data_IF_179273691360
#
_entry.id   IF_179273691360
#
_cell.length_a   1.000
_cell.length_b   1.000
_cell.length_c   1.000
_cell.angle_alpha   90.00
_cell.angle_beta   90.00
_cell.angle_gamma   90.00
#
_symmetry.space_group_name_H-M   'P 1'
#
loop_
_entity.id
_entity.type
_entity.pdbx_description
1 polymer ?
#
# COMPACT_ATOMS: atom_id res chain seq x y z
N UNK A 1 -8.80 -21.92 -11.52
CA UNK A 1 -7.96 -21.37 -11.33
C UNK A 1 -6.81 -21.86 -12.18
N UNK A 2 -5.73 -20.97 -12.76
CA UNK A 2 -4.89 -21.07 -13.57
C UNK A 2 -3.71 -21.49 -12.65
N UNK A 3 -2.54 -22.35 -13.12
CA UNK A 3 -1.91 -22.13 -11.49
C UNK A 3 -0.96 -21.52 -11.45
N UNK A 4 -0.74 -20.22 -12.75
CA UNK A 4 0.23 -18.98 -13.25
C UNK A 4 -0.87 -17.95 -12.27
N UNK A 5 -1.68 -17.98 -12.51
CA UNK A 5 -2.75 -16.80 -12.05
C UNK A 5 -3.17 -17.19 -10.71
N UNK A 6 -3.28 -18.02 -9.61
CA UNK A 6 -3.03 -18.52 -8.37
C UNK A 6 -1.82 -18.17 -7.67
N UNK A 7 -0.72 -18.22 -8.29
CA UNK A 7 0.63 -18.09 -7.84
C UNK A 7 0.95 -16.57 -7.84
N UNK A 8 -0.08 -15.71 -8.93
CA UNK A 8 0.63 -14.62 -9.22
C UNK A 8 -0.54 -13.38 -7.59
N UNK A 9 -1.54 -14.12 -7.63
CA UNK A 9 -2.71 -13.80 -6.87
C UNK A 9 -2.11 -13.72 -5.13
N UNK A 10 -1.36 -15.39 -4.59
CA UNK A 10 -0.31 -15.35 -3.96
C UNK A 10 0.41 -14.64 -3.43
N UNK A 11 1.37 -14.32 -4.42
CA UNK A 11 2.56 -13.08 -4.58
C UNK A 11 1.65 -12.00 -3.98
N UNK A 12 0.72 -11.20 -4.56
CA UNK A 12 0.42 -9.96 -4.68
C UNK A 12 -0.29 -9.91 -3.33
N UNK A 13 -1.02 -11.30 -2.64
CA UNK A 13 -1.67 -11.13 -1.13
C UNK A 13 -0.19 -10.94 -0.09
N UNK A 14 0.91 -11.65 -0.95
CA UNK A 14 1.80 -11.34 0.52
C UNK A 14 2.90 -10.00 0.10
N UNK A 15 2.32 -9.25 -0.78
CA UNK A 15 2.92 -7.67 -1.39
C UNK A 15 1.84 -7.31 -0.75
N UNK A 16 0.53 -6.78 -0.57
CA UNK A 16 0.12 -6.54 0.51
C UNK A 16 0.46 -6.41 2.13
N UNK A 17 0.34 -7.61 2.26
CA UNK A 17 1.16 -7.93 3.83
C UNK A 17 2.23 -7.44 4.01
N UNK A 18 3.44 -7.35 2.94
CA UNK A 18 4.66 -6.65 3.04
C UNK A 18 4.71 -4.94 3.33
N UNK A 19 3.13 -4.19 2.53
CA UNK A 19 3.00 -2.95 2.15
C UNK A 19 2.41 -2.57 3.63
N UNK A 20 1.78 -3.38 4.08
CA UNK A 20 1.43 -3.19 5.75
C UNK A 20 2.25 -2.64 6.71
N UNK A 21 2.98 -3.93 6.63
CA UNK A 21 4.18 -4.25 7.38
C UNK A 21 5.11 -3.06 7.48
N UNK A 22 5.38 -2.56 5.99
CA UNK A 22 6.05 -1.46 5.51
C UNK A 22 5.51 -0.18 6.80
N UNK A 23 4.15 0.23 6.25
CA UNK A 23 3.36 1.24 6.80
C UNK A 23 3.51 1.48 8.07
N UNK A 24 3.28 0.02 9.01
CA UNK A 24 3.63 0.57 9.99
C UNK A 24 4.91 0.59 10.87
N UNK A 25 6.29 0.60 10.40
CA UNK A 25 7.53 0.89 10.54
C UNK A 25 7.80 2.41 10.10
N UNK A 26 6.73 2.84 8.91
CA UNK A 26 6.49 4.23 8.67
C UNK A 26 5.97 4.58 9.52
N UNK A 27 5.22 4.25 10.07
CA UNK A 27 4.14 5.16 11.02
C UNK A 27 4.87 5.02 12.59
N UNK A 28 5.76 3.48 13.37
CA UNK A 28 6.85 3.94 14.12
C UNK A 28 8.05 4.98 14.15
N UNK A 29 8.85 5.22 12.68
CA UNK A 29 9.53 6.03 12.21
C UNK A 29 9.12 7.46 12.89
N UNK A 30 7.70 8.01 11.88
CA UNK A 30 7.37 9.55 12.79
C UNK A 30 6.72 9.65 14.15
N UNK A 31 6.45 8.17 14.84
CA UNK A 31 6.58 8.49 16.32
C UNK A 31 7.45 8.72 16.79
N UNK A 32 8.29 8.44 15.90
CA UNK A 32 10.00 8.35 17.03
C UNK A 32 10.18 9.75 16.57
N UNK A 33 10.13 10.69 15.52
CA UNK A 33 10.33 12.61 15.47
C UNK A 33 9.39 13.11 16.03
N UNK A 34 8.35 12.31 16.78
CA UNK A 34 7.23 13.69 17.30
C UNK A 34 6.59 13.93 16.12
N UNK A 35 6.01 13.23 14.78
CA UNK A 35 4.78 13.97 14.04
C UNK A 35 3.82 12.66 13.89
N UNK A 36 3.38 12.83 15.07
CA UNK A 36 1.69 11.85 15.65
C UNK A 36 0.80 12.02 14.55
N UNK A 37 0.75 13.03 13.93
CA UNK A 37 -0.40 13.07 12.98
C UNK A 37 0.07 12.40 11.52
N UNK A 38 1.55 12.14 11.34
CA UNK A 38 2.04 11.46 10.07
C UNK A 38 1.36 10.09 10.51
N UNK A 39 2.44 9.80 11.63
CA UNK A 39 2.29 7.84 12.34
C UNK A 39 0.94 8.07 12.21
N UNK A 40 -0.13 8.47 12.53
CA UNK A 40 -1.74 8.46 12.51
C UNK A 40 -1.93 7.58 11.16
N UNK A 41 -1.78 8.41 10.11
CA UNK A 41 -1.89 8.24 9.10
C UNK A 41 -1.27 7.22 8.19
N UNK A 42 -0.16 6.35 8.70
CA UNK A 42 0.33 5.63 8.63
C UNK A 42 0.01 4.07 8.94
N UNK A 43 -1.28 4.56 10.47
CA UNK A 43 -1.63 3.15 10.88
C UNK A 43 -2.54 3.00 10.55
N UNK A 44 -3.28 4.00 9.63
CA UNK A 44 -4.46 3.67 8.64
C UNK A 44 -3.90 2.90 7.69
N UNK A 45 -3.49 3.58 7.14
CA UNK A 45 -2.70 3.19 5.64
C UNK A 45 -2.28 1.57 5.95
N UNK A 46 -1.70 1.35 6.80
CA UNK A 46 -1.49 -0.13 7.82
C UNK A 46 -2.12 -1.24 7.41
N UNK A 47 -3.61 -0.57 8.23
CA UNK A 47 -4.27 -1.41 7.94
C UNK A 47 -5.99 -1.55 6.86
N UNK A 48 -5.39 -0.65 6.13
CA UNK A 48 -6.38 -0.47 4.86
C UNK A 48 -5.68 -1.79 3.68
N UNK A 49 -4.04 -1.25 3.74
CA UNK A 49 -3.19 -2.44 3.19
C UNK A 49 -3.68 -4.17 3.67
N UNK A 50 -3.74 -4.37 5.08
CA UNK A 50 -3.99 -5.38 5.28
C UNK A 50 -5.55 -6.17 5.05
N UNK A 51 -6.28 -5.06 5.02
CA UNK A 51 -7.59 -5.45 4.09
C UNK A 51 -7.80 -5.30 2.95
N UNK A 52 -6.65 -5.50 2.18
CA UNK A 52 -6.62 -5.44 0.83
C UNK A 52 -5.96 -6.75 0.48
N UNK A 53 -4.97 -7.37 1.57
CA UNK A 53 -4.52 -8.95 1.69
C UNK A 53 -5.86 -9.84 1.48
N UNK A 54 -5.96 -9.04 2.86
CA UNK A 54 -7.77 -10.23 2.93
C UNK A 54 -8.69 -10.44 2.03
N UNK A 55 -8.56 -9.13 0.80
CA UNK A 55 -9.67 -9.69 0.20
C UNK A 55 -8.79 -10.37 -0.55
N UNK A 56 -7.90 -10.38 -1.20
CA UNK A 56 -7.03 -11.35 -2.05
C UNK A 56 -7.49 -12.49 -1.53
N UNK A 57 -7.10 -12.81 -0.39
CA UNK A 57 -7.31 -14.19 0.37
C UNK A 57 -8.58 -14.69 0.39
N UNK A 58 -9.36 -13.76 0.73
CA UNK A 58 -10.78 -14.14 0.99
C UNK A 58 -11.45 -14.68 -0.67
N UNK A 59 -11.11 -14.33 -1.78
CA UNK A 59 -10.90 -14.16 -3.24
C UNK A 59 -10.21 -15.99 -3.31
N UNK A 60 -9.63 -15.74 -3.05
CA UNK A 60 -8.94 -17.51 -3.17
C UNK A 60 -9.98 -18.20 -2.84
N UNK A 61 -9.99 -18.33 -1.68
CA UNK A 61 -10.58 -19.33 -1.23
C UNK A 61 -12.02 -19.63 -1.43
N UNK A 62 -12.69 -18.06 -1.64
CA UNK A 62 -14.03 -18.24 -2.37
C UNK A 62 -14.23 -19.26 -3.95
N UNK A 63 -12.93 -19.11 -4.76
CA UNK A 63 -12.83 -20.08 -5.61
C UNK A 63 -12.19 -21.15 -5.83
N UNK A 64 -12.46 -21.56 -4.48
CA UNK A 64 -11.74 -23.43 -4.15
C UNK A 64 -10.46 -23.43 -4.26
N UNK A 65 -9.68 -21.95 -4.05
CA UNK A 65 -8.54 -22.27 -3.99
C UNK A 65 -7.51 -22.23 -2.57
N UNK A 66 -6.40 -22.72 -3.03
CA UNK A 66 -5.43 -22.84 -1.84
C UNK A 66 -4.64 -21.45 -1.14
N UNK A 67 -4.70 -20.67 0.04
CA UNK A 67 -3.87 -19.77 -0.14
C UNK A 67 -2.71 -20.00 0.79
N UNK A 68 -1.41 -19.69 0.10
CA UNK A 68 -0.09 -19.82 0.21
C UNK A 68 0.91 -18.50 1.00
N UNK A 69 1.00 -18.48 1.74
CA UNK A 69 2.11 -17.63 1.99
C UNK A 69 3.00 -17.57 2.14
N UNK A 70 3.94 -16.66 1.76
CA UNK A 70 5.46 -16.38 2.02
C UNK A 70 6.07 -15.45 2.88
N UNK A 71 7.79 -15.53 2.55
CA UNK A 71 8.18 -14.20 3.83
C UNK A 71 8.00 -13.06 3.57
N UNK A 72 8.05 -12.54 4.39
CA UNK A 72 7.09 -10.77 5.00
C UNK A 72 8.91 -10.80 5.21
N UNK A 73 9.55 -9.89 4.76
CA UNK A 73 10.97 -9.42 5.00
C UNK A 73 10.91 -7.91 6.17
N UNK A 74 11.39 -8.18 6.84
CA UNK A 74 11.81 -6.88 8.09
C UNK A 74 11.74 -5.43 7.06
N UNK A 75 11.08 -4.90 7.11
CA UNK A 75 10.79 -3.63 6.62
C UNK A 75 11.95 -2.29 7.00
N UNK A 76 12.35 -1.76 6.07
CA UNK A 76 13.07 -0.03 6.23
C UNK A 76 12.48 0.72 7.65
N UNK A 77 13.36 0.82 8.27
CA UNK A 77 12.69 1.23 9.63
C UNK A 77 13.15 2.59 10.06
N UNK A 78 14.14 3.09 9.10
CA UNK A 78 14.52 4.75 9.51
C UNK A 78 14.53 5.33 7.78
N UNK A 79 14.25 6.43 8.09
CA UNK A 79 14.65 7.74 6.94
C UNK A 79 15.72 8.44 7.33
N UNK A 80 16.29 9.45 6.29
CA UNK A 80 17.19 10.71 6.60
C UNK A 80 16.38 12.10 7.00
N UNK A 81 15.15 12.12 6.01
CA UNK A 81 13.98 12.91 6.23
C UNK A 81 12.55 12.61 6.22
N UNK A 82 11.59 13.33 6.40
CA UNK A 82 10.46 13.28 6.22
C UNK A 82 9.79 12.97 4.48
N UNK A 83 10.85 14.01 3.81
CA UNK A 83 10.75 14.29 2.06
C UNK A 83 11.33 12.11 2.01
N UNK A 84 11.90 11.81 2.25
CA UNK A 84 12.58 10.78 1.94
C UNK A 84 11.90 9.28 2.39
N UNK A 85 10.75 9.87 3.55
CA UNK A 85 10.05 8.94 3.78
C UNK A 85 8.24 8.60 3.00
N UNK A 86 8.17 9.88 2.65
CA UNK A 86 6.96 10.14 1.86
C UNK A 86 7.49 9.87 0.15
N UNK A 87 8.14 9.57 0.19
CA UNK A 87 9.05 9.38 -1.71
C UNK A 87 9.18 8.29 -1.86
N UNK A 88 9.67 7.25 -0.55
CA UNK A 88 9.78 6.00 -0.40
C UNK A 88 8.29 5.28 -0.49
N UNK A 89 7.44 5.91 0.27
CA UNK A 89 5.91 5.65 0.52
C UNK A 89 5.33 5.76 -1.08
N UNK A 90 5.03 7.03 -2.12
CA UNK A 90 4.71 7.40 -3.41
C UNK A 90 5.25 5.89 -4.21
N UNK A 91 6.53 5.63 -4.22
CA UNK A 91 7.00 4.69 -4.63
C UNK A 91 6.71 3.34 -4.32
N UNK A 92 6.29 2.90 -3.33
CA UNK A 92 5.96 1.49 -2.87
C UNK A 92 4.37 1.57 -3.68
N UNK A 93 3.70 2.69 -3.79
CA UNK A 93 2.04 2.80 -4.38
C UNK A 93 2.21 2.66 -5.35
N UNK A 94 3.31 3.45 -6.65
CA UNK A 94 3.20 2.78 -8.11
C UNK A 94 3.60 1.70 -8.72
N UNK A 95 4.61 1.12 -7.88
CA UNK A 95 4.81 -0.03 -7.83
C UNK A 95 3.88 -1.25 -7.52
N UNK A 96 3.14 -0.86 -6.60
CA UNK A 96 1.90 -1.96 -5.88
C UNK A 96 1.22 -1.58 -7.59
N UNK A 97 0.77 -0.64 -7.66
CA UNK A 97 -0.31 -0.27 -8.78
C UNK A 97 0.12 -0.96 -10.57
N UNK A 98 1.44 -0.99 -10.77
CA UNK A 98 1.99 -1.61 -11.86
C UNK A 98 1.84 -3.46 -11.93
N UNK A 99 1.53 -3.69 -10.66
CA UNK A 99 1.86 -5.31 -9.92
C UNK A 99 0.09 -5.61 -10.00
N UNK A 100 -0.61 -4.75 -9.73
CA UNK A 100 -2.28 -4.54 -10.27
C UNK A 100 -2.32 -4.92 -11.37
N UNK A 101 -2.00 -3.89 -12.01
CA UNK A 101 -1.88 -3.89 -13.94
C UNK A 101 -1.50 -5.01 -14.49
N UNK A 102 -0.10 -5.82 -14.17
CA UNK A 102 0.44 -6.79 -14.92
C UNK A 102 -0.96 -8.26 -14.20
N UNK A 103 -1.17 -7.95 -12.95
CA UNK A 103 -2.12 -9.19 -12.45
C UNK A 103 -3.63 -9.10 -13.69
N UNK A 104 -4.21 -7.78 -13.87
CA UNK A 104 -5.19 -7.78 -14.68
C UNK A 104 -4.73 -8.49 -15.96
N UNK A 105 -3.47 -7.94 -16.52
CA UNK A 105 -3.50 -8.69 -17.99
C UNK A 105 -2.90 -10.50 -18.04
N UNK A 106 -2.48 -10.81 -16.88
CA UNK A 106 -2.33 -12.16 -16.14
C UNK A 106 -4.16 -12.76 -16.40
N UNK A 107 -4.71 -12.40 -15.57
CA UNK A 107 -6.29 -12.95 -15.68
C UNK A 107 -6.65 -12.88 -16.94
N UNK A 108 -6.73 -12.01 -17.88
CA UNK A 108 -7.67 -11.70 -19.24
C UNK A 108 -6.29 -12.66 -20.52
N UNK A 109 -5.08 -12.88 -20.01
CA UNK A 109 -4.73 -13.42 -20.72
C UNK A 109 -4.82 -15.03 -21.03
N UNK A 110 -5.30 -15.57 -19.77
CA UNK A 110 -5.80 -16.43 -19.15
C UNK A 110 -6.96 -17.19 -19.64
N UNK A 111 -7.91 -15.85 -19.82
CA UNK A 111 -8.95 -15.68 -20.02
C UNK A 111 -10.17 -15.65 -18.61
N UNK A 112 -9.41 -15.52 -17.44
CA UNK A 112 -10.19 -15.89 -16.13
C UNK A 112 -11.03 -14.47 -15.36
N UNK A 113 -12.05 -14.41 -16.27
CA UNK A 113 -13.21 -13.21 -16.27
C UNK A 113 -13.71 -13.18 -14.71
N UNK A 114 -13.63 -13.89 -13.88
CA UNK A 114 -13.78 -13.57 -12.42
C UNK A 114 -13.12 -12.82 -11.83
N UNK A 115 -11.69 -13.45 -12.32
CA UNK A 115 -10.41 -12.95 -11.83
C UNK A 115 -10.16 -11.35 -12.40
N UNK A 116 -10.13 -11.41 -13.52
CA UNK A 116 -10.26 -10.00 -14.20
C UNK A 116 -11.58 -9.22 -13.13
N UNK A 117 -12.92 -9.75 -13.08
CA UNK A 117 -13.83 -8.71 -12.62
C UNK A 117 -13.37 -7.96 -11.20
N UNK A 118 -12.59 -9.06 -10.72
CA UNK A 118 -12.17 -9.38 -9.19
C UNK A 118 -11.33 -7.88 -8.98
N UNK A 119 -10.37 -8.05 -9.92
CA UNK A 119 -9.26 -7.03 -9.55
C UNK A 119 -9.83 -5.56 -10.04
N UNK A 120 -11.22 -5.20 -10.63
CA UNK A 120 -11.53 -4.04 -10.99
C UNK A 120 -11.33 -3.06 -9.78
N UNK A 121 -11.84 -3.61 -8.48
CA UNK A 121 -11.65 -3.28 -7.37
C UNK A 121 -10.57 -2.54 -6.95
N UNK A 122 -9.62 -3.56 -7.07
CA UNK A 122 -8.08 -2.71 -7.10
C UNK A 122 -7.53 -1.77 -8.13
N UNK A 123 -8.02 -2.37 -9.43
CA UNK A 123 -7.53 -0.98 -10.34
C UNK A 123 -7.97 0.30 -9.64
N UNK A 124 -9.34 0.44 -9.07
CA UNK A 124 -9.86 1.75 -8.86
C UNK A 124 -9.57 2.25 -7.34
N UNK A 125 -9.03 1.28 -6.62
CA UNK A 125 -8.18 1.33 -5.47
C UNK A 125 -7.13 2.57 -5.72
N UNK A 126 -6.15 1.48 -6.34
CA UNK A 126 -4.77 1.93 -6.61
C UNK A 126 -5.09 3.44 -7.22
N UNK A 127 -5.71 3.76 -8.11
CA UNK A 127 -6.01 5.13 -8.73
C UNK A 127 -6.53 6.32 -7.22
N UNK A 128 -6.50 6.08 -6.34
CA UNK A 128 -7.29 6.43 -5.17
C UNK A 128 -5.83 6.81 -4.29
N UNK A 129 -4.90 5.68 -4.25
CA UNK A 129 -3.66 5.54 -3.49
C UNK A 129 -2.58 6.20 -3.81
N UNK A 130 -2.52 6.52 -5.41
CA UNK A 130 -1.27 7.03 -6.14
C UNK A 130 -1.18 8.11 -6.34
N UNK A 131 -2.75 8.89 -6.12
CA UNK A 131 -3.61 10.09 -5.71
C UNK A 131 -3.30 10.88 -4.05
N UNK A 132 -3.93 9.97 -3.39
CA UNK A 132 -3.09 10.41 -1.79
C UNK A 132 -1.71 10.32 -1.46
N UNK A 133 -1.17 9.88 -1.90
CA UNK A 133 0.72 9.47 -2.00
C UNK A 133 0.83 10.54 -2.80
N UNK A 134 0.73 10.75 -4.12
CA UNK A 134 1.29 12.13 -4.71
C UNK A 134 1.02 12.94 -3.82
N UNK A 135 -0.27 13.62 -4.01
CA UNK A 135 -0.64 14.60 -3.00
C UNK A 135 -0.17 15.33 -1.83
N UNK A 136 0.42 13.86 -1.13
CA UNK A 136 0.95 13.77 0.39
C UNK A 136 2.58 14.15 0.10
N UNK A 137 3.46 13.31 -0.94
CA UNK A 137 4.71 13.84 -1.59
C UNK A 137 4.70 15.58 -2.03
N UNK A 138 3.52 16.10 -2.70
CA UNK A 138 3.52 17.33 -3.00
C UNK A 138 3.51 18.41 -2.04
N UNK A 139 2.67 18.25 -0.86
CA UNK A 139 2.38 18.82 0.29
C UNK A 139 3.93 18.73 1.08
N UNK A 140 4.97 17.89 1.51
CA UNK A 140 6.17 17.36 1.99
C UNK A 140 6.82 18.36 0.93
N UNK A 141 7.31 18.23 -0.18
CA UNK A 141 7.88 19.24 -1.16
C UNK A 141 7.53 20.78 -1.23
N UNK A 142 6.27 21.02 -0.89
CA UNK A 142 5.50 22.48 -0.69
C UNK A 142 6.48 23.33 1.16
N UNK A 143 6.33 22.07 1.87
CA UNK A 143 6.63 22.30 3.25
C UNK A 143 8.23 22.71 3.11
N UNK A 144 8.95 21.76 2.51
CA UNK A 144 10.43 21.92 2.53
C UNK A 144 11.27 21.53 3.90
N UNK A 145 11.92 22.71 4.31
CA UNK A 145 12.17 22.28 5.93
C UNK A 145 12.44 23.34 7.03
N UNK A 146 10.50 23.30 6.55
CA UNK A 146 9.77 24.52 7.25
C UNK A 146 9.14 23.81 8.47
N UNK A 147 9.49 23.69 9.95
CA UNK A 147 8.81 23.08 10.85
C UNK A 147 7.49 23.26 11.04
N UNK A 148 7.09 24.68 10.90
CA UNK A 148 5.97 25.03 10.94
C UNK A 148 4.90 24.40 10.00
N UNK A 149 5.53 24.54 8.86
CA UNK A 149 4.59 23.64 7.60
C UNK A 149 4.01 22.24 8.19
N UNK A 150 5.62 21.18 8.08
CA UNK A 150 5.31 20.21 8.90
C UNK A 150 4.23 19.73 10.00
N UNK A 151 4.61 20.86 10.79
CA UNK A 151 3.25 20.55 11.97
C UNK A 151 1.61 21.00 11.64
N UNK A 152 1.60 21.69 10.74
CA UNK A 152 0.48 21.97 10.55
C UNK A 152 -0.23 20.82 9.19
N UNK A 153 0.66 20.28 8.72
CA UNK A 153 0.67 19.43 7.70
C UNK A 153 0.30 17.75 9.15
N UNK A 154 0.78 17.70 9.84
CA UNK A 154 0.95 16.51 10.86
C UNK A 154 -0.61 17.10 11.27
N UNK A 155 -0.66 18.19 11.93
CA UNK A 155 -2.23 18.49 12.25
C UNK A 155 -3.43 18.05 11.55
N UNK A 156 -3.40 18.31 10.38
CA UNK A 156 -4.64 17.60 9.14
C UNK A 156 -4.54 16.06 8.81
N UNK A 157 -3.23 15.62 9.04
CA UNK A 157 -3.39 13.66 9.03
C UNK A 157 -3.61 13.47 10.42
N UNK A 158 -3.84 13.98 11.27
CA UNK A 158 -4.08 12.77 12.55
C UNK A 158 -5.63 13.16 12.26
N UNK A 159 -6.08 13.92 11.34
CA UNK A 159 -7.79 13.51 11.30
C UNK A 159 -8.53 12.72 10.18
N UNK A 160 -7.07 12.08 9.42
CA UNK A 160 -7.68 10.92 8.96
C UNK A 160 -8.81 9.94 9.69
N UNK A 161 -9.32 9.51 9.42
CA UNK A 161 -10.86 8.65 9.95
C UNK A 161 -10.51 7.44 9.11
#
# INVERSE_FOLDING_TARGET
MDKELLEALNKQLNQELQNSYLYLSMAAYFENISLTGFAHYFKIQAKEELEHAMKIYSYILDRGEKVEFFDVPRPKSGWGSVLEAIEDFYNFEVTNTQRIWRLVELARSKGDKATESFLKWFVDEQVEEEKNASELLAKVRMAKDSPPALLALDSVLAQRK
#
